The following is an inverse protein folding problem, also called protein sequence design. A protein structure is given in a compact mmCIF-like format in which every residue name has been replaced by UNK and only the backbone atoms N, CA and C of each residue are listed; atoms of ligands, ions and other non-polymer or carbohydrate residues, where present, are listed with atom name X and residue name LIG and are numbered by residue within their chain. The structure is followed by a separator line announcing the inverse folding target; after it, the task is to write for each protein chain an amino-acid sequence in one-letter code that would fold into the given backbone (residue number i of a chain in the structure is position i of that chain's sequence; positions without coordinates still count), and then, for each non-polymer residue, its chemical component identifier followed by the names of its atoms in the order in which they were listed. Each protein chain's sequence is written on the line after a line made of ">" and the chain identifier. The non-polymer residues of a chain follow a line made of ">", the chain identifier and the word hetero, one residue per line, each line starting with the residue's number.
data_IF_100113070182
#
_entry.id   IF_100113070182
#
_cell.length_a   1.000
_cell.length_b   1.000
_cell.length_c   1.000
_cell.angle_alpha   90.00
_cell.angle_beta   90.00
_cell.angle_gamma   90.00
#
_symmetry.space_group_name_H-M   'P 1'
#
loop_
_entity.id
_entity.type
_entity.pdbx_description
1 polymer ?
#
# COMPACT_ATOMS: atom_id res chain seq x y z
N UNK A 1 -14.87 -9.72 21.39
CA UNK A 1 -14.48 -9.63 20.44
C UNK A 1 -13.86 -8.90 19.57
N UNK A 2 -12.43 -8.65 19.62
CA UNK A 2 -11.82 -7.33 19.52
C UNK A 2 -11.02 -7.67 18.09
N UNK A 3 -11.68 -7.63 17.70
CA UNK A 3 -11.41 -8.52 15.54
C UNK A 3 -10.56 -7.64 15.05
N UNK A 4 -11.01 -6.28 15.27
CA UNK A 4 -9.86 -4.83 14.50
C UNK A 4 -9.06 -4.52 15.40
N UNK A 5 -7.93 -4.94 16.15
CA UNK A 5 -6.68 -4.35 16.64
C UNK A 5 -6.20 -3.72 15.67
N UNK A 6 -6.02 -1.86 15.69
CA UNK A 6 -5.91 -0.87 15.46
C UNK A 6 -4.98 -1.23 14.38
N UNK A 7 -5.21 -1.12 13.04
CA UNK A 7 -4.58 -1.29 11.44
C UNK A 7 -3.25 -0.06 11.39
N UNK A 8 -3.82 1.23 12.43
CA UNK A 8 -2.84 2.15 12.60
C UNK A 8 -2.06 1.66 13.57
N UNK A 9 -1.65 0.93 14.62
CA UNK A 9 -0.39 0.78 14.86
C UNK A 9 0.81 0.26 14.31
N UNK A 10 0.10 -0.37 12.84
CA UNK A 10 1.25 -1.21 11.53
C UNK A 10 2.05 0.34 10.95
N UNK A 11 2.11 1.25 11.08
CA UNK A 11 2.69 2.48 10.78
C UNK A 11 3.46 3.71 11.04
N UNK A 12 5.03 2.79 11.49
CA UNK A 12 5.76 3.80 11.74
C UNK A 12 5.07 5.67 11.97
N UNK A 13 5.34 6.52 12.87
CA UNK A 13 4.65 7.56 12.84
C UNK A 13 6.19 8.76 13.61
N UNK A 14 6.89 7.75 13.93
CA UNK A 14 8.49 8.55 14.16
C UNK A 14 9.13 8.90 12.80
N UNK A 15 9.11 10.07 12.59
CA UNK A 15 10.57 10.80 11.53
C UNK A 15 11.73 10.18 11.77
N UNK A 16 12.50 9.78 13.06
CA UNK A 16 13.27 10.20 13.30
C UNK A 16 14.94 9.26 13.32
N UNK A 17 14.96 8.23 12.68
CA UNK A 17 16.11 7.56 12.45
C UNK A 17 16.07 6.28 10.90
N UNK A 18 15.21 5.88 10.16
CA UNK A 18 15.17 5.46 8.83
C UNK A 18 14.82 6.22 8.00
N UNK A 19 15.56 6.17 6.98
CA UNK A 19 15.47 6.73 5.26
C UNK A 19 13.82 6.12 5.02
N UNK A 20 13.14 6.76 3.79
CA UNK A 20 12.28 7.00 3.19
C UNK A 20 11.65 5.55 2.73
N UNK A 21 13.15 4.29 2.64
CA UNK A 21 12.94 3.39 1.91
C UNK A 21 12.88 2.21 3.10
N UNK A 22 13.34 2.88 4.17
CA UNK A 22 13.18 1.53 5.70
C UNK A 22 11.75 1.97 6.13
N UNK A 23 11.30 3.40 6.21
CA UNK A 23 10.02 3.62 6.49
C UNK A 23 8.45 2.71 5.93
N UNK A 24 8.75 2.98 4.67
CA UNK A 24 8.48 1.81 4.03
C UNK A 24 7.92 0.66 3.27
N UNK A 25 9.32 0.13 3.81
CA UNK A 25 9.73 -1.50 3.90
C UNK A 25 9.14 -1.82 5.83
N UNK A 26 9.25 -1.58 6.68
CA UNK A 26 8.66 -1.18 7.93
C UNK A 26 7.02 -1.34 7.80
N UNK A 27 6.55 -0.22 6.93
CA UNK A 27 5.37 -0.04 6.93
C UNK A 27 4.64 -1.60 6.25
N UNK A 28 5.44 -1.60 4.99
CA UNK A 28 4.91 -3.09 4.05
C UNK A 28 5.10 -4.15 4.84
N UNK A 29 5.90 -5.06 6.10
CA UNK A 29 6.16 -6.09 6.96
C UNK A 29 4.63 -5.94 8.33
N UNK A 30 4.69 -4.76 8.69
CA UNK A 30 3.80 -4.61 9.01
C UNK A 30 2.27 -4.92 8.51
N UNK A 31 2.09 -4.17 7.57
CA UNK A 31 1.05 -4.55 6.92
C UNK A 31 0.57 -6.01 6.09
N UNK A 32 1.74 -6.42 5.77
CA UNK A 32 1.89 -8.02 5.19
C UNK A 32 1.76 -8.77 6.42
N UNK A 33 2.04 -8.25 7.91
CA UNK A 33 1.65 -9.66 8.92
C UNK A 33 0.22 -9.17 9.16
N UNK A 34 -0.09 -7.86 9.30
CA UNK A 34 -2.00 -7.90 9.53
C UNK A 34 -2.19 -8.67 8.36
N UNK A 35 -2.60 -8.28 7.18
CA UNK A 35 -3.18 -8.84 6.39
C UNK A 35 -2.88 -11.01 5.83
N UNK A 36 -1.91 -11.39 6.72
CA UNK A 36 -1.54 -12.51 7.10
C UNK A 36 -2.49 -13.29 8.08
N UNK A 37 -2.32 -12.49 9.43
CA UNK A 37 -2.65 -12.74 10.10
C UNK A 37 -4.45 -12.91 10.48
N UNK A 38 -4.73 -12.41 9.12
CA UNK A 38 -6.24 -12.33 9.20
C UNK A 38 -6.80 -12.94 7.79
N UNK A 39 -5.72 -13.50 7.05
CA UNK A 39 -6.15 -14.20 5.73
C UNK A 39 -7.64 -14.67 5.96
N UNK A 40 -7.61 -15.51 6.47
CA UNK A 40 -8.98 -16.64 6.16
C UNK A 40 -10.10 -15.63 6.42
N UNK A 41 -9.59 -14.79 7.08
CA UNK A 41 -11.30 -13.22 7.75
C UNK A 41 -11.26 -12.32 6.10
N UNK A 42 -10.35 -12.32 5.62
CA UNK A 42 -9.96 -11.44 4.59
C UNK A 42 -10.75 -11.94 3.06
N UNK A 43 -10.07 -13.34 3.53
CA UNK A 43 -10.73 -14.31 2.09
C UNK A 43 -11.95 -14.47 1.90
N UNK A 44 -12.80 -14.43 3.19
CA UNK A 44 -14.41 -14.33 3.31
C UNK A 44 -15.06 -13.03 3.34
N UNK A 45 -14.45 -11.77 3.82
CA UNK A 45 -14.49 -10.40 3.04
C UNK A 45 -14.96 -10.71 1.78
N UNK A 46 -16.46 -10.40 1.44
CA UNK A 46 -16.50 -10.04 -0.26
C UNK A 46 -15.59 -8.80 -0.79
N UNK A 47 -15.51 -9.05 -2.03
CA UNK A 47 -14.74 -7.55 -2.74
C UNK A 47 -15.89 -6.70 -2.64
N UNK A 48 -15.68 -5.70 -3.01
CA UNK A 48 -17.11 -4.48 -2.79
C UNK A 48 -18.21 -4.77 -3.65
N UNK A 49 -17.95 -4.95 -4.54
CA UNK A 49 -19.14 -5.56 -5.76
C UNK A 49 -20.09 -6.62 -5.93
N UNK A 50 -19.65 -7.61 -4.98
CA UNK A 50 -20.34 -9.09 -4.86
C UNK A 50 -21.18 -8.84 -3.85
N UNK A 51 -21.08 -7.82 -2.85
CA UNK A 51 -21.76 -8.02 -1.47
C UNK A 51 -23.40 -7.58 -1.62
N UNK A 52 -24.90 -8.07 -1.24
CA UNK A 52 -26.11 -7.40 -0.96
C UNK A 52 -26.05 -6.33 -0.07
N UNK A 53 -26.51 -5.09 -0.87
CA UNK A 53 -26.98 -4.24 -0.04
C UNK A 53 -27.20 -4.47 1.63
N UNK A 54 -27.56 -5.71 2.05
CA UNK A 54 -28.44 -5.67 3.57
C UNK A 54 -27.15 -6.34 4.25
N UNK A 55 -25.89 -6.86 3.90
CA UNK A 55 -24.64 -7.18 4.44
C UNK A 55 -23.83 -6.27 5.50
N UNK A 56 -23.80 -5.39 4.22
CA UNK A 56 -23.27 -3.84 4.40
C UNK A 56 -23.07 -3.69 6.00
N UNK A 57 -24.24 -3.41 6.22
CA UNK A 57 -24.26 -2.29 7.29
C UNK A 57 -23.62 -1.98 8.65
N UNK A 58 -22.88 -3.12 9.15
CA UNK A 58 -22.11 -2.94 10.59
C UNK A 58 -20.89 -3.75 10.58
N UNK A 59 -20.51 -4.81 9.61
CA UNK A 59 -18.68 -5.31 9.37
C UNK A 59 -18.13 -4.41 8.05
N UNK A 60 -18.72 -4.26 7.02
CA UNK A 60 -18.65 -4.06 6.53
C UNK A 60 -17.86 -2.36 6.16
N UNK A 61 -18.79 -1.68 7.27
CA UNK A 61 -18.88 -0.34 7.25
C UNK A 61 -17.18 0.03 8.52
N UNK A 62 -17.44 -1.08 8.91
CA UNK A 62 -16.11 -0.49 10.29
C UNK A 62 -14.70 -1.29 9.50
N UNK A 63 -14.76 -1.96 8.72
CA UNK A 63 -14.05 -2.86 7.60
C UNK A 63 -13.35 -1.62 6.94
N UNK A 64 -14.43 -1.06 5.96
CA UNK A 64 -13.93 0.06 4.99
C UNK A 64 -13.55 1.58 5.99
N UNK A 65 -13.85 1.94 7.28
CA UNK A 65 -13.54 3.24 7.64
C UNK A 65 -11.97 2.57 8.24
N UNK A 66 -11.44 1.08 8.61
CA UNK A 66 -10.15 0.91 8.77
C UNK A 66 -9.70 0.92 7.24
N UNK A 67 -9.70 0.18 6.42
CA UNK A 67 -8.95 0.34 4.98
C UNK A 67 -8.55 1.84 4.68
N UNK A 68 -9.82 2.57 5.00
CA UNK A 68 -9.59 4.15 4.32
C UNK A 68 -8.94 4.90 5.36
N UNK A 69 -8.37 4.77 6.52
CA UNK A 69 -7.75 4.83 7.69
C UNK A 69 -6.18 4.62 7.20
N UNK A 70 -6.44 3.35 6.80
CA UNK A 70 -5.18 2.51 6.14
C UNK A 70 -4.48 3.47 5.09
N UNK A 71 -5.43 3.38 4.07
CA UNK A 71 -5.12 4.79 2.70
C UNK A 71 -4.44 5.28 3.02
N UNK A 72 -4.95 6.59 3.89
CA UNK A 72 -4.55 7.73 4.56
C UNK A 72 -3.01 8.05 4.95
N UNK A 73 -3.18 6.85 5.71
CA UNK A 73 -1.96 6.67 6.13
C UNK A 73 -0.93 6.14 5.77
N UNK A 74 -0.95 5.50 4.63
CA UNK A 74 -0.01 5.06 3.33
C UNK A 74 0.28 6.04 2.07
N UNK A 75 -0.73 6.88 1.90
CA UNK A 75 -0.83 8.11 0.94
C UNK A 75 0.17 9.55 2.07
N UNK A 76 0.24 9.33 3.23
CA UNK A 76 0.87 10.73 3.61
C UNK A 76 2.45 9.89 3.66
N UNK A 77 2.80 8.75 4.03
CA UNK A 77 3.96 7.99 4.03
C UNK A 77 4.77 8.43 2.25
N UNK A 78 3.87 8.06 1.28
CA UNK A 78 4.55 7.96 -0.13
C UNK A 78 4.43 10.03 -0.10
N UNK A 79 3.68 10.53 0.23
CA UNK A 79 3.58 11.97 -0.11
C UNK A 79 5.10 12.31 0.72
N UNK A 80 5.40 12.02 1.81
CA UNK A 80 6.34 12.20 2.33
C UNK A 80 7.89 11.92 1.29
N UNK A 81 7.46 11.12 0.51
CA UNK A 81 8.26 10.22 -0.13
C UNK A 81 8.65 11.20 -1.90
N UNK A 82 7.38 11.85 -2.15
CA UNK A 82 6.93 12.31 -3.13
C UNK A 82 7.81 14.04 -2.84
N UNK A 83 7.58 14.29 -1.63
CA UNK A 83 8.24 15.65 -1.46
C UNK A 83 9.95 15.75 -1.16
N UNK A 84 10.58 14.66 -0.90
CA UNK A 84 12.07 14.14 -0.90
C UNK A 84 11.86 13.50 -2.24
N UNK A 85 11.11 13.96 -3.14
CA UNK A 85 11.95 13.06 -4.60
C UNK A 85 12.11 11.89 -4.97
N UNK A 86 11.60 10.49 -3.83
CA UNK A 86 12.41 9.69 -4.09
C UNK A 86 10.69 8.89 -5.12
N UNK A 87 10.07 9.62 -5.01
CA UNK A 87 8.72 9.05 -5.58
C UNK A 87 8.03 10.59 -6.86
N UNK A 88 7.74 10.01 -7.86
CA UNK A 88 7.01 10.40 -9.13
C UNK A 88 6.21 11.68 -8.56
N UNK A 89 6.05 13.09 -9.31
CA UNK A 89 4.65 13.60 -8.29
C UNK A 89 3.60 13.32 -9.28
N UNK A 90 3.57 12.90 -10.80
CA UNK A 90 2.72 12.94 -11.70
C UNK A 90 1.60 12.17 -11.07
N UNK A 91 2.16 11.45 -9.82
CA UNK A 91 0.71 10.29 -9.63
C UNK A 91 -0.02 10.75 -8.15
N UNK A 92 -0.52 10.49 -8.01
CA UNK A 92 -1.46 11.33 -6.55
C UNK A 92 -1.00 10.16 -5.46
N UNK A 93 -0.84 10.60 -4.53
CA UNK A 93 0.05 9.65 -2.82
C UNK A 93 -1.47 8.88 -3.12
N UNK A 94 -2.35 9.26 -2.95
CA UNK A 94 -3.50 8.34 -2.83
C UNK A 94 -3.53 7.14 -3.62
N UNK A 95 -3.51 7.40 -5.13
CA UNK A 95 -3.64 6.13 -5.91
C UNK A 95 -2.40 5.34 -5.54
N UNK A 96 -0.94 5.61 -5.69
CA UNK A 96 -0.07 4.80 -5.51
C UNK A 96 -0.45 4.11 -4.50
N UNK A 97 -0.74 4.49 -3.06
CA UNK A 97 -1.22 4.14 -1.90
C UNK A 97 -2.49 2.91 -1.95
N UNK A 98 -3.25 2.97 -2.62
CA UNK A 98 -4.13 2.11 -3.12
C UNK A 98 -3.04 0.80 -3.88
N UNK A 99 -2.22 1.49 -4.79
CA UNK A 99 -1.75 0.03 -5.80
C UNK A 99 -0.82 -0.47 -4.39
N UNK A 100 -0.35 0.28 -4.11
CA UNK A 100 0.89 -0.36 -2.73
C UNK A 100 0.01 -1.61 -2.00
N UNK A 101 -1.24 -1.21 -1.59
CA UNK A 101 -2.04 -1.93 -0.39
C UNK A 101 -2.79 -2.82 -1.23
N UNK A 102 -2.74 -2.55 -2.42
CA UNK A 102 -3.80 -3.97 -3.45
C UNK A 102 -2.50 -4.91 -3.92
N UNK A 103 -1.17 -4.82 -3.67
CA UNK A 103 -0.24 -5.61 -4.17
C UNK A 103 0.42 -6.32 -2.64
N UNK A 104 0.05 -5.42 -1.61
CA UNK A 104 0.43 -6.34 -0.29
C UNK A 104 -0.59 -7.14 -0.16
N UNK A 105 -2.10 -6.78 -0.05
CA UNK A 105 -2.88 -8.28 0.24
C UNK A 105 -2.83 -8.90 -0.60
N UNK A 106 -2.68 -8.47 -1.86
CA UNK A 106 -2.47 -9.74 -2.91
C UNK A 106 -1.46 -10.80 -2.77
N UNK A 107 -0.41 -10.53 -2.82
CA UNK A 107 0.55 -11.26 -2.04
C UNK A 107 0.37 -12.36 -0.69
N UNK A 108 -0.15 -11.50 0.13
CA UNK A 108 -0.52 -12.18 1.23
C UNK A 108 -1.63 -13.42 1.49
N UNK A 109 -2.33 -13.17 -0.11
CA UNK A 109 -3.74 -13.72 0.08
C UNK A 109 -2.82 -14.93 -0.94
N UNK A 110 -1.64 -15.25 -1.65
CA UNK A 110 -0.81 -16.30 -2.06
C UNK A 110 0.78 -16.54 -1.75
N UNK A 111 0.54 -15.98 0.27
CA UNK A 111 1.71 -16.33 0.53
C UNK A 111 1.91 -17.84 0.26
N UNK A 112 1.53 -18.83 0.22
CA UNK A 112 1.88 -20.09 0.02
C UNK A 112 2.59 -20.82 -1.23
N UNK A 113 2.17 -19.75 -2.21
CA UNK A 113 2.15 -20.53 -3.21
C UNK A 113 3.52 -19.50 -4.14
N UNK A 114 4.04 -18.15 -3.31
CA UNK A 114 4.89 -17.42 -3.66
C UNK A 114 6.31 -18.00 -3.32
N UNK A 115 7.37 -17.92 -4.40
CA UNK A 115 8.66 -17.63 -3.92
C UNK A 115 9.18 -17.33 -2.82
N UNK A 116 10.07 -17.76 -1.78
CA UNK A 116 10.34 -16.99 -0.64
C UNK A 116 11.38 -16.02 -0.64
N UNK A 117 11.51 -15.92 -1.43
CA UNK A 117 12.38 -14.00 -1.65
C UNK A 117 11.18 -13.34 -2.25
N UNK A 118 9.75 -13.39 -2.79
CA UNK A 118 9.00 -12.64 -2.94
C UNK A 118 8.18 -12.61 -2.46
N UNK A 119 8.23 -13.57 -0.59
CA UNK A 119 7.29 -13.60 0.22
C UNK A 119 8.06 -11.96 1.15
N UNK A 120 9.36 -11.67 1.01
CA UNK A 120 9.78 -10.91 2.03
C UNK A 120 9.55 -9.05 1.23
N UNK A 121 8.53 -7.97 2.34
CA UNK A 121 8.33 -7.06 2.56
C UNK A 121 9.28 -6.36 1.46
N UNK A 122 10.69 -6.17 1.74
CA UNK A 122 11.86 -5.97 0.99
C UNK A 122 11.43 -5.43 -0.92
N UNK A 123 11.08 -6.77 -0.93
CA UNK A 123 10.58 -7.70 -2.28
C UNK A 123 9.67 -6.37 -3.43
N UNK A 124 8.42 -6.07 -1.98
CA UNK A 124 7.09 -5.89 -2.46
C UNK A 124 7.95 -3.89 -2.55
N UNK A 125 8.63 -3.43 -1.92
CA UNK A 125 8.86 -2.02 -1.96
C UNK A 125 9.62 -1.99 -3.10
N UNK A 126 10.83 -2.72 -3.12
CA UNK A 126 11.84 -2.74 -4.32
C UNK A 126 11.48 -2.54 -5.44
N UNK A 127 9.89 -3.76 -5.84
CA UNK A 127 9.36 -3.77 -7.24
C UNK A 127 8.06 -2.13 -7.16
N UNK A 128 7.67 -1.95 -6.01
CA UNK A 128 6.98 -0.42 -5.93
C UNK A 128 7.61 0.57 -6.10
N UNK A 129 8.74 0.41 -5.34
CA UNK A 129 9.69 2.02 -6.31
C UNK A 129 10.31 2.01 -6.85
N UNK A 130 10.49 0.73 -8.41
CA UNK A 130 11.04 0.67 -9.33
C UNK A 130 9.68 0.85 -10.50
N UNK A 131 8.39 1.07 -9.95
CA UNK A 131 7.76 1.48 -10.54
C UNK A 131 7.29 2.86 -10.65
N UNK A 132 7.35 3.41 -9.24
CA UNK A 132 6.91 4.62 -9.06
C UNK A 132 7.88 5.69 -8.54
N UNK A 133 9.08 5.39 -8.64
CA UNK A 133 10.75 6.13 -8.39
C UNK A 133 10.50 7.78 -9.91
N UNK A 134 11.35 8.13 -9.46
CA UNK A 134 11.47 9.51 -10.62
C UNK A 134 12.96 9.29 -11.28
N UNK A 135 12.23 8.82 -12.78
CA UNK A 135 12.98 8.04 -13.78
C UNK A 135 14.12 9.13 -14.04
N UNK A 136 15.73 9.52 -13.82
CA UNK A 136 16.16 10.21 -14.72
C UNK A 136 16.18 9.69 -15.73
N UNK A 137 15.01 10.06 -16.90
CA UNK A 137 15.25 10.22 -18.14
C UNK A 137 14.01 10.20 -19.38
N UNK A 138 12.76 10.40 -18.55
CA UNK A 138 11.69 11.10 -19.47
C UNK A 138 12.38 12.57 -19.09
N UNK A 139 12.73 13.02 -20.01
CA UNK A 139 12.54 14.45 -20.94
C UNK A 139 11.51 14.34 -21.61
N UNK A 140 10.38 15.19 -21.41
CA UNK A 140 9.44 15.52 -22.14
C UNK A 140 10.40 15.92 -23.86
N UNK A 141 10.16 15.05 -24.32
CA UNK A 141 10.95 16.17 -25.64
C UNK A 141 10.01 16.74 -26.23
N UNK A 142 9.50 18.12 -25.87
CA UNK A 142 9.41 19.51 -26.86
C UNK A 142 10.23 19.10 -28.15
N UNK A 143 9.38 18.30 -29.03
CA UNK A 143 9.87 18.59 -30.50
C UNK A 143 9.76 19.98 -30.97
N UNK A 144 10.91 20.93 -31.43
CA UNK A 144 10.90 21.89 -31.63
C UNK A 144 10.04 21.55 -32.83
N UNK A 145 9.23 23.05 -33.35
CA UNK A 145 8.74 23.13 -34.12
C UNK A 145 9.37 23.73 -35.61
N UNK A 146 8.86 22.37 -36.61
CA UNK A 146 9.73 22.70 -38.07
C UNK A 146 9.01 24.34 -39.08
N UNK A 147 9.49 24.79 -39.35
CA UNK A 147 8.50 25.55 -39.76
C UNK A 147 8.16 25.46 -40.98
#
# INVERSE_FOLDING_TARGET
>A
MKIYGNILEAIPTSPDKCDFEGQLCSAAAQISDFFESRRQLIRMLPSDESMPLNTRKKVGEHWQASRKRLLEAVASLIARGQVQKHIRLEIPAQVLAAYFLGDLRTRARHRDILPKEHQRPEAVVAMFLRGAAVHPGKVCCDQPKKP
#
